data_IF_959487135338
#
_entry.id   IF_959487135338
#
_cell.length_a   1.000
_cell.length_b   1.000
_cell.length_c   1.000
_cell.angle_alpha   90.00
_cell.angle_beta   90.00
_cell.angle_gamma   90.00
#
_symmetry.space_group_name_H-M   'P 1'
#
loop_
_entity.id
_entity.type
_entity.pdbx_description
1 polymer ?
#
# COMPACT_ATOMS: atom_id res chain seq x y z
N UNK A 1 -4.78 8.22 15.60
CA UNK A 1 -6.00 7.45 15.32
C UNK A 1 -5.96 6.56 15.39
N UNK A 2 -5.18 5.77 14.48
CA UNK A 2 -4.86 4.43 14.08
C UNK A 2 -4.70 3.38 15.68
N UNK A 3 -3.76 4.06 16.20
CA UNK A 3 -3.55 3.31 17.74
C UNK A 3 -4.47 3.23 18.54
N UNK A 4 -5.14 4.81 18.76
CA UNK A 4 -6.19 4.68 19.65
C UNK A 4 -7.22 3.42 19.36
N UNK A 5 -7.73 3.68 17.54
CA UNK A 5 -8.68 2.74 17.87
C UNK A 5 -8.40 0.94 17.98
N UNK A 6 -6.63 0.82 17.78
CA UNK A 6 -6.47 -1.07 18.23
C UNK A 6 -6.90 -0.85 19.36
N UNK A 7 -6.55 -0.08 20.21
CA UNK A 7 -6.65 -0.14 21.97
C UNK A 7 -7.73 -0.38 22.11
N UNK A 8 -9.25 0.12 21.68
CA UNK A 8 -10.28 0.17 21.73
C UNK A 8 -10.62 -1.52 21.08
N UNK A 9 -9.82 -1.76 20.59
CA UNK A 9 -10.25 -3.51 19.94
C UNK A 9 -11.15 -3.23 18.60
N UNK A 10 -10.58 -2.41 18.14
CA UNK A 10 -11.18 -1.92 16.72
C UNK A 10 -9.74 -2.37 15.90
N UNK A 11 -10.51 -3.67 14.73
CA UNK A 11 -9.11 -3.98 13.49
C UNK A 11 -9.16 -2.82 12.54
N UNK A 12 -7.60 -2.09 11.91
CA UNK A 12 -7.96 -0.67 10.86
C UNK A 12 -7.03 -1.51 10.13
N UNK A 13 -7.53 -0.85 8.68
CA UNK A 13 -6.37 -0.93 7.26
C UNK A 13 -6.24 0.19 7.09
N UNK A 14 -5.11 0.63 6.83
CA UNK A 14 -3.92 1.87 7.07
C UNK A 14 -4.04 1.80 5.07
N UNK A 15 -4.55 2.39 4.20
CA UNK A 15 -4.01 2.42 2.90
C UNK A 15 -3.52 3.75 2.86
N UNK A 16 -2.15 3.97 2.48
CA UNK A 16 -1.30 4.95 2.09
C UNK A 16 -0.13 4.72 1.54
N UNK A 17 -0.07 5.86 0.95
CA UNK A 17 1.36 5.38 -0.15
C UNK A 17 2.64 5.46 0.91
N UNK A 18 2.66 5.85 1.96
CA UNK A 18 3.47 5.56 2.60
C UNK A 18 5.31 5.28 2.79
N UNK A 19 5.79 6.06 1.25
CA UNK A 19 7.10 5.65 0.74
C UNK A 19 8.29 5.82 1.16
N UNK A 20 8.34 6.29 2.54
CA UNK A 20 9.47 5.81 3.10
C UNK A 20 9.49 4.88 4.66
N UNK A 21 10.52 4.16 4.64
CA UNK A 21 10.29 3.10 6.23
C UNK A 21 10.18 3.71 7.08
N UNK A 22 11.14 4.61 7.31
CA UNK A 22 10.69 5.13 8.86
C UNK A 22 9.19 5.67 9.06
N UNK A 23 8.47 6.18 8.30
CA UNK A 23 6.72 6.04 8.73
C UNK A 23 6.27 5.14 9.17
N UNK A 24 6.61 3.61 8.28
CA UNK A 24 6.20 2.41 9.13
C UNK A 24 6.51 2.20 10.23
N UNK A 25 7.79 1.61 9.97
CA UNK A 25 8.15 1.43 10.92
C UNK A 25 7.45 2.18 12.42
N UNK A 26 7.46 3.47 12.52
CA UNK A 26 7.57 4.48 13.52
C UNK A 26 5.84 4.17 13.63
N UNK A 27 5.19 3.46 12.78
CA UNK A 27 3.61 3.11 12.80
C UNK A 27 3.72 1.58 13.48
N UNK A 28 4.56 0.87 13.14
CA UNK A 28 4.98 -0.17 14.14
C UNK A 28 5.55 -0.15 15.32
N UNK A 29 5.55 0.63 15.82
CA UNK A 29 6.44 0.88 16.76
C UNK A 29 5.34 1.45 17.65
N UNK A 30 4.76 2.09 17.22
CA UNK A 30 3.48 2.25 18.45
C UNK A 30 1.87 1.79 18.26
N UNK A 31 1.97 0.94 17.56
CA UNK A 31 0.56 0.56 17.16
C UNK A 31 0.78 -1.17 17.57
N UNK A 32 -0.02 -1.95 18.70
CA UNK A 32 0.43 -3.09 19.05
C UNK A 32 -0.49 -4.10 17.92
N UNK A 33 0.16 -5.25 17.20
CA UNK A 33 -0.16 -6.19 16.34
C UNK A 33 -0.39 -5.40 15.08
N UNK A 34 1.03 -5.43 14.20
CA UNK A 34 1.08 -4.66 13.37
C UNK A 34 1.26 -5.37 12.54
N UNK A 35 1.10 -5.43 10.94
CA UNK A 35 1.53 -6.21 9.95
C UNK A 35 1.31 -5.16 8.66
N UNK A 36 2.80 -5.12 8.16
CA UNK A 36 2.76 -4.58 7.02
C UNK A 36 2.50 -5.49 6.07
N UNK A 37 1.97 -4.76 4.43
CA UNK A 37 1.88 -5.68 3.48
C UNK A 37 1.92 -4.82 2.33
N UNK A 38 2.69 -5.59 2.07
CA UNK A 38 3.44 -5.10 0.09
C UNK A 38 2.74 -5.50 -0.97
N UNK A 39 1.97 -4.55 -1.41
CA UNK A 39 1.09 -4.70 -3.04
C UNK A 39 2.18 -3.93 -4.03
N UNK A 40 2.78 -5.23 -4.50
CA UNK A 40 3.82 -4.84 -5.39
C UNK A 40 3.91 -4.79 -7.04
N UNK A 41 3.87 -3.82 -7.91
CA UNK A 41 4.27 -4.35 -9.13
C UNK A 41 4.93 -3.07 -9.28
N UNK A 42 5.51 -3.71 -10.76
CA UNK A 42 6.26 -2.29 -11.45
C UNK A 42 5.57 -0.82 -11.78
N UNK A 43 6.78 0.05 -11.92
CA UNK A 43 6.03 1.16 -12.22
C UNK A 43 5.56 1.44 -13.54
N UNK A 44 6.19 0.47 -14.54
CA UNK A 44 5.17 0.55 -15.72
C UNK A 44 3.99 0.16 -16.04
N UNK A 45 3.49 -1.02 -14.91
CA UNK A 45 2.19 -1.66 -14.74
C UNK A 45 1.19 -0.86 -14.29
N UNK A 46 1.73 0.16 -13.40
CA UNK A 46 1.19 1.37 -12.49
C UNK A 46 0.57 2.08 -12.91
N UNK A 47 1.72 2.68 -14.17
CA UNK A 47 0.77 3.42 -14.82
C UNK A 47 0.08 3.30 -16.13
N UNK A 48 -0.12 2.02 -16.59
CA UNK A 48 -0.79 1.59 -17.67
C UNK A 48 -1.88 1.52 -16.99
N UNK A 49 -2.30 0.83 -15.79
CA UNK A 49 -3.81 0.62 -14.96
C UNK A 49 -4.27 1.84 -14.67
N UNK A 50 -3.34 2.72 -14.29
CA UNK A 50 -3.81 4.21 -13.81
C UNK A 50 -4.44 4.45 -15.58
N UNK A 51 -3.95 4.71 -16.91
CA UNK A 51 -4.60 5.18 -17.62
C UNK A 51 -5.59 4.18 -18.31
N UNK A 52 -5.61 3.26 -18.45
CA UNK A 52 -6.79 2.48 -18.37
C UNK A 52 -8.17 2.24 -17.95
N UNK A 53 -7.95 2.83 -16.47
CA UNK A 53 -8.86 2.26 -15.13
C UNK A 53 -9.87 3.50 -15.28
N UNK A 54 -9.34 5.01 -16.24
CA UNK A 54 -10.03 6.04 -15.95
C UNK A 54 -11.01 6.43 -14.42
N UNK A 55 -9.82 6.05 -13.49
CA UNK A 55 -10.54 5.76 -12.29
C UNK A 55 -11.59 6.89 -11.11
N UNK A 56 -12.62 6.76 -11.65
CA UNK A 56 -13.61 7.70 -10.77
C UNK A 56 -13.10 7.99 -9.44
N UNK A 57 -12.55 7.06 -8.65
CA UNK A 57 -12.04 7.35 -7.26
C UNK A 57 -10.32 8.20 -7.23
N UNK A 58 -9.68 8.22 -8.55
CA UNK A 58 -8.36 8.95 -8.42
C UNK A 58 -8.38 9.62 -9.47
N UNK A 59 -7.44 10.58 -9.13
CA UNK A 59 -7.01 12.16 -10.37
C UNK A 59 -6.51 11.05 -11.91
N UNK A 60 -7.00 11.16 -12.86
CA UNK A 60 -6.76 10.92 -14.03
C UNK A 60 -5.74 11.89 -14.44
N UNK A 61 -4.96 10.70 -14.87
CA UNK A 61 -3.37 11.74 -15.00
C UNK A 61 -2.43 11.74 -14.03
N UNK A 62 -2.55 11.38 -13.32
CA UNK A 62 -1.89 11.47 -11.81
C UNK A 62 -0.27 11.18 -12.08
N UNK A 63 0.25 9.98 -13.07
CA UNK A 63 1.90 10.19 -13.33
C UNK A 63 1.96 11.36 -14.03
N UNK A 64 1.56 11.52 -15.34
CA UNK A 64 1.74 12.52 -16.20
C UNK A 64 1.98 13.83 -15.43
N UNK A 65 1.08 14.44 -14.71
CA UNK A 65 0.70 15.32 -13.55
C UNK A 65 2.05 15.05 -13.05
N UNK A 66 2.42 13.94 -12.19
CA UNK A 66 4.19 14.20 -11.42
C UNK A 66 5.10 14.11 -12.35
N UNK A 67 5.40 13.89 -13.58
CA UNK A 67 6.39 13.97 -14.63
C UNK A 67 6.48 15.52 -15.33
N UNK A 68 5.20 16.41 -15.11
CA UNK A 68 5.24 17.36 -15.81
C UNK A 68 5.02 18.64 -14.78
N UNK A 69 4.30 18.56 -13.51
CA UNK A 69 4.39 19.21 -12.59
C UNK A 69 5.31 19.02 -11.20
N UNK A 70 6.08 17.58 -11.43
CA UNK A 70 6.92 17.49 -9.84
C UNK A 70 5.99 17.35 -8.87
N UNK A 71 5.00 17.25 -8.96
CA UNK A 71 3.86 16.87 -8.32
C UNK A 71 4.54 15.12 -7.35
N UNK A 72 4.40 15.02 -5.75
CA UNK A 72 4.91 13.82 -5.49
C UNK A 72 4.11 12.54 -5.54
N UNK A 73 4.44 11.84 -6.27
CA UNK A 73 4.38 10.44 -6.64
C UNK A 73 5.34 9.37 -6.28
N UNK A 74 5.19 8.92 -5.14
CA UNK A 74 6.26 7.74 -5.14
C UNK A 74 6.46 6.60 -6.66
N UNK A 75 7.75 6.63 -6.86
CA UNK A 75 8.13 6.09 -7.72
C UNK A 75 8.53 6.76 -9.07
N UNK A 76 7.82 7.33 -9.26
CA UNK A 76 8.03 8.37 -10.06
C UNK A 76 8.86 9.62 -10.27
N UNK A 77 8.60 10.37 -8.79
CA UNK A 77 9.68 11.30 -8.67
C UNK A 77 10.15 11.48 -7.15
N UNK A 78 9.44 10.38 -6.41
CA UNK A 78 10.01 10.48 -5.32
C UNK A 78 10.07 8.91 -4.49
N UNK A 79 11.50 8.59 -4.60
CA UNK A 79 11.86 7.04 -4.20
C UNK A 79 10.80 6.77 -2.88
N UNK A 80 10.76 5.09 -3.70
CA UNK A 80 9.61 4.11 -2.69
C UNK A 80 11.10 3.77 -2.15
N UNK A 81 10.82 3.49 -0.77
CA UNK A 81 11.49 2.63 -0.14
C UNK A 81 10.97 1.18 0.01
N UNK A 82 11.42 0.10 -0.20
CA UNK A 82 10.52 -1.13 -0.22
C UNK A 82 10.94 -1.38 1.02
N UNK A 83 9.94 -2.17 1.60
CA UNK A 83 9.71 -3.03 3.56
C UNK A 83 10.89 -3.97 3.33
N UNK A 84 11.50 -4.12 4.69
CA UNK A 84 12.63 -4.44 4.73
C UNK A 84 11.58 -6.38 4.93
N UNK A 85 10.87 -6.35 5.70
CA UNK A 85 10.64 -7.65 6.63
C UNK A 85 8.89 -7.26 6.36
N UNK A 86 7.84 -7.19 5.26
CA UNK A 86 6.67 -7.13 5.29
C UNK A 86 5.85 -8.22 5.45
N UNK A 87 5.22 -8.60 6.32
CA UNK A 87 4.59 -9.67 6.94
C UNK A 87 3.54 -10.52 5.76
N UNK A 88 2.94 -10.11 4.80
CA UNK A 88 2.40 -10.03 3.47
C UNK A 88 2.78 -9.02 2.17
N UNK A 89 3.31 -10.15 1.23
CA UNK A 89 3.75 -9.39 0.27
C UNK A 89 3.10 -10.21 -1.31
N UNK A 90 2.38 -9.25 -1.59
CA UNK A 90 1.18 -9.84 -2.90
C UNK A 90 2.01 -8.97 -3.91
N UNK A 91 2.31 -10.01 -5.37
CA UNK A 91 2.68 -9.51 -6.43
C UNK A 91 1.48 -8.94 -7.34
N UNK A 92 1.13 -8.17 -7.59
CA UNK A 92 -0.51 -7.89 -8.37
C UNK A 92 0.01 -8.13 -10.16
N UNK A 93 1.13 -8.17 -10.72
CA UNK A 93 2.00 -8.92 -12.04
C UNK A 93 1.69 -10.28 -12.19
N UNK A 94 1.69 -10.87 -11.21
CA UNK A 94 1.72 -12.58 -11.16
C UNK A 94 -0.23 -13.22 -10.42
N UNK A 95 -0.05 -12.22 -10.17
CA UNK A 95 -1.46 -12.53 -9.11
C UNK A 95 -3.04 -12.08 -9.17
N UNK A 96 -4.25 -12.20 -9.34
CA UNK A 96 -5.32 -11.95 -9.59
C UNK A 96 -5.16 -10.92 -8.23
N UNK A 97 -6.36 -10.31 -8.58
CA UNK A 97 -6.80 -8.99 -7.31
C UNK A 97 -7.55 -9.87 -6.49
N UNK A 98 -8.01 -11.32 -6.67
CA UNK A 98 -9.14 -11.77 -6.21
C UNK A 98 -7.99 -12.53 -5.04
N UNK A 99 -6.80 -13.19 -5.75
CA UNK A 99 -5.79 -13.91 -5.06
C UNK A 99 -5.07 -13.20 -4.39
N UNK A 100 -4.56 -12.02 -4.57
CA UNK A 100 -4.24 -10.75 -3.53
C UNK A 100 -4.82 -10.84 -2.16
N UNK A 101 -6.03 -10.31 -2.23
CA UNK A 101 -7.08 -10.10 -1.46
C UNK A 101 -7.57 -11.45 -0.91
N UNK A 102 -7.39 -12.61 -1.12
CA UNK A 102 -7.45 -13.55 -0.35
C UNK A 102 -5.80 -13.78 0.56
N UNK A 103 -4.98 -14.24 -0.20
CA UNK A 103 -3.74 -14.11 0.34
C UNK A 103 -3.66 -13.06 1.87
N UNK A 104 -4.20 -11.76 1.97
CA UNK A 104 -4.48 -10.86 2.83
C UNK A 104 -4.70 -11.05 3.92
N UNK A 105 -6.36 -11.58 3.47
CA UNK A 105 -7.47 -12.42 3.85
C UNK A 105 -7.59 -12.99 5.30
N UNK A 106 -6.76 -14.70 4.49
CA UNK A 106 -5.83 -15.22 5.05
C UNK A 106 -5.14 -15.19 6.42
N UNK A 107 -4.03 -14.08 5.78
CA UNK A 107 -3.21 -13.74 7.23
C UNK A 107 -3.84 -12.83 8.06
N UNK A 108 -4.92 -12.31 7.88
CA UNK A 108 -5.41 -11.72 8.64
C UNK A 108 -6.80 -12.21 9.59
N UNK A 109 -7.13 -13.52 9.18
CA UNK A 109 -8.02 -14.61 9.84
C UNK A 109 -7.04 -15.44 10.94
N UNK A 110 -6.37 -15.65 10.59
CA UNK A 110 -4.62 -16.29 11.00
C UNK A 110 -4.31 -15.45 12.41
N UNK A 111 -3.89 -14.51 12.03
CA UNK A 111 -3.32 -13.64 12.70
C UNK A 111 -3.36 -12.60 13.73
N UNK A 112 -4.79 -11.93 13.17
CA UNK A 112 -5.59 -10.93 13.45
C UNK A 112 -7.37 -11.32 14.28
N UNK A 113 -7.66 -12.47 13.64
CA UNK A 113 -8.70 -12.51 13.86
C UNK A 113 -8.91 -14.32 15.13
#
# INVERSE_FOLDING_TARGET
MAKLLVECGQPVIIDATANRRRFRERARSLIPRFAEVHVKCSLSTAMRRESVRKAEHSPTGIYEKALKEKATVPGVNVPYEEPLHPEVVVDTEKMSAEACAKKIADFVKEHFL
#
